data_IF_058561279771
#
_entry.id   IF_058561279771
#
_cell.length_a   1.000
_cell.length_b   1.000
_cell.length_c   1.000
_cell.angle_alpha   90.00
_cell.angle_beta   90.00
_cell.angle_gamma   90.00
#
_symmetry.space_group_name_H-M   'P 1'
#
loop_
_entity.id
_entity.type
_entity.pdbx_description
1 polymer ?
#
# COMPACT_ATOMS: atom_id res chain seq x y z
N UNK A 1 -33.58 -28.48 -86.68
CA UNK A 1 -33.78 -27.66 -85.33
C UNK A 1 -33.25 -29.37 -83.86
N UNK A 2 -32.08 -29.68 -83.98
CA UNK A 2 -31.78 -30.27 -82.99
C UNK A 2 -30.82 -29.75 -81.64
N UNK A 3 -31.27 -29.87 -80.68
CA UNK A 3 -30.63 -29.02 -79.18
C UNK A 3 -29.06 -29.00 -78.68
N UNK A 4 -28.99 -27.53 -78.16
CA UNK A 4 -27.65 -27.86 -77.79
C UNK A 4 -28.49 -28.18 -76.12
N UNK A 5 -27.79 -29.28 -75.84
CA UNK A 5 -27.81 -29.69 -74.37
C UNK A 5 -26.03 -30.35 -74.23
N UNK A 6 -25.08 -28.95 -74.35
CA UNK A 6 -23.55 -29.73 -73.51
C UNK A 6 -23.19 -28.21 -72.95
N UNK A 7 -23.69 -27.74 -71.76
CA UNK A 7 -22.90 -26.38 -71.35
C UNK A 7 -23.74 -26.52 -69.64
N UNK A 8 -23.78 -27.13 -68.91
CA UNK A 8 -24.05 -27.01 -67.65
C UNK A 8 -23.80 -28.07 -67.00
N UNK A 9 -21.93 -28.08 -66.66
CA UNK A 9 -21.33 -29.34 -65.80
C UNK A 9 -20.20 -28.40 -65.07
N UNK A 10 -19.99 -27.21 -65.09
CA UNK A 10 -18.37 -26.96 -65.21
C UNK A 10 -18.63 -25.14 -64.25
N UNK A 11 -19.27 -24.97 -63.83
CA UNK A 11 -19.99 -24.01 -62.65
C UNK A 11 -20.19 -24.60 -61.22
N UNK A 12 -19.93 -25.57 -60.70
CA UNK A 12 -20.54 -25.95 -59.03
C UNK A 12 -18.65 -26.45 -58.66
N UNK A 13 -17.68 -25.99 -59.08
CA UNK A 13 -16.06 -26.15 -58.61
C UNK A 13 -15.66 -25.18 -58.21
N UNK A 14 -15.71 -24.01 -57.44
CA UNK A 14 -15.02 -23.14 -57.01
C UNK A 14 -15.83 -22.30 -56.22
N UNK A 15 -16.48 -22.63 -54.94
CA UNK A 15 -17.01 -22.18 -53.63
C UNK A 15 -16.81 -23.17 -52.67
N UNK A 16 -16.09 -24.40 -52.89
CA UNK A 16 -15.66 -24.84 -51.22
C UNK A 16 -14.52 -24.51 -51.21
N UNK A 17 -14.09 -22.92 -51.01
CA UNK A 17 -12.57 -23.16 -50.19
C UNK A 17 -13.07 -23.71 -49.03
N UNK A 18 -12.11 -24.56 -48.53
CA UNK A 18 -12.12 -25.14 -46.86
C UNK A 18 -12.01 -24.01 -46.14
N UNK A 19 -12.72 -23.86 -45.14
CA UNK A 19 -13.15 -23.03 -44.47
C UNK A 19 -11.44 -22.97 -43.71
N UNK A 20 -11.02 -21.50 -43.82
CA UNK A 20 -9.34 -21.18 -43.09
C UNK A 20 -9.68 -21.82 -41.83
N UNK A 21 -9.01 -22.81 -41.32
CA UNK A 21 -8.68 -23.02 -39.45
C UNK A 21 -8.27 -21.78 -39.29
N UNK A 22 -8.25 -20.58 -38.65
CA UNK A 22 -7.36 -20.28 -37.76
C UNK A 22 -6.95 -20.23 -37.17
N UNK A 23 -5.71 -21.51 -36.89
CA UNK A 23 -4.94 -21.73 -35.92
C UNK A 23 -5.18 -20.56 -35.02
N UNK A 24 -5.76 -20.28 -34.09
CA UNK A 24 -5.12 -18.84 -33.38
C UNK A 24 -3.93 -19.35 -33.05
N UNK A 25 -2.77 -18.48 -33.20
CA UNK A 25 -1.42 -18.20 -33.22
C UNK A 25 -1.13 -18.35 -31.65
N UNK A 26 -0.51 -18.97 -31.05
CA UNK A 26 -0.19 -18.87 -29.62
C UNK A 26 0.49 -17.42 -29.36
N UNK A 27 -0.42 -16.28 -29.16
CA UNK A 27 0.03 -15.17 -28.49
C UNK A 27 0.48 -15.23 -27.24
N UNK A 28 1.58 -14.23 -27.17
CA UNK A 28 2.76 -14.86 -25.91
C UNK A 28 3.03 -13.47 -25.94
N UNK A 29 3.37 -12.91 -24.62
CA UNK A 29 3.98 -11.79 -23.98
C UNK A 29 4.90 -12.04 -22.85
N UNK A 30 5.82 -11.53 -22.64
CA UNK A 30 6.94 -11.83 -21.64
C UNK A 30 6.74 -10.64 -20.67
N UNK A 31 6.77 -10.99 -19.39
CA UNK A 31 7.04 -10.41 -18.21
C UNK A 31 8.16 -10.44 -17.42
N UNK A 32 8.71 -9.46 -16.95
CA UNK A 32 9.93 -9.48 -16.05
C UNK A 32 9.48 -8.81 -14.97
N UNK A 33 9.24 -9.14 -13.62
CA UNK A 33 9.10 -8.08 -12.43
C UNK A 33 10.11 -8.38 -11.67
N UNK A 34 10.98 -7.40 -11.05
CA UNK A 34 11.83 -7.08 -10.03
C UNK A 34 11.25 -6.13 -8.86
N UNK A 35 11.73 -6.36 -7.88
CA UNK A 35 11.92 -5.24 -6.74
C UNK A 35 12.67 -5.24 -5.74
N UNK A 36 12.64 -4.92 -5.13
CA UNK A 36 13.67 -3.80 -3.95
C UNK A 36 12.68 -3.80 -2.67
N UNK A 37 12.46 -4.21 -1.73
CA UNK A 37 13.23 -5.54 -1.48
C UNK A 37 12.42 -6.96 -2.39
N UNK A 38 13.08 -8.37 -2.01
CA UNK A 38 12.39 -9.09 -2.74
C UNK A 38 10.89 -9.61 -2.41
N UNK A 39 10.05 -9.87 -3.02
CA UNK A 39 8.37 -10.03 -2.78
C UNK A 39 8.15 -10.94 -2.95
N UNK A 40 6.91 -12.01 -3.00
CA UNK A 40 6.25 -12.80 -3.73
C UNK A 40 5.42 -12.15 -5.07
N UNK A 41 5.35 -12.32 -5.86
CA UNK A 41 4.34 -11.83 -7.05
C UNK A 41 2.75 -12.38 -7.15
N UNK A 42 1.95 -12.05 -6.78
CA UNK A 42 0.54 -11.93 -7.25
C UNK A 42 0.22 -11.93 -8.75
N UNK A 43 -0.75 -12.49 -9.61
CA UNK A 43 -1.13 -11.79 -10.98
C UNK A 43 -2.61 -12.32 -10.93
N UNK A 44 -3.16 -11.53 -10.68
CA UNK A 44 -4.77 -11.46 -10.79
C UNK A 44 -5.34 -12.28 -9.14
N UNK A 45 -4.58 -12.01 -8.38
CA UNK A 45 -4.67 -12.85 -6.93
C UNK A 45 -4.31 -13.95 -6.60
N UNK A 46 -3.39 -14.43 -7.72
CA UNK A 46 -3.30 -16.21 -7.77
C UNK A 46 -1.19 -15.73 -7.69
N UNK A 47 -1.03 -16.24 -6.79
CA UNK A 47 0.71 -16.13 -6.75
C UNK A 47 1.56 -17.41 -7.50
N UNK A 48 2.18 -16.15 -8.30
CA UNK A 48 3.26 -16.88 -9.39
C UNK A 48 4.42 -17.23 -9.35
N UNK A 49 5.06 -16.85 -7.83
CA UNK A 49 6.59 -17.04 -7.45
C UNK A 49 7.15 -15.33 -6.45
N UNK A 50 8.30 -15.93 -6.70
CA UNK A 50 9.13 -14.46 -6.45
C UNK A 50 10.10 -13.74 -7.12
N UNK A 51 10.54 -12.44 -7.13
CA UNK A 51 11.15 -11.50 -7.57
C UNK A 51 12.30 -11.73 -6.82
N UNK A 52 13.58 -11.69 -8.57
CA UNK A 52 12.80 -11.45 -9.64
C UNK A 52 12.73 -12.41 -10.54
N UNK A 53 11.02 -12.27 -10.96
CA UNK A 53 10.25 -13.41 -11.69
C UNK A 53 10.56 -13.13 -13.43
N UNK A 54 10.91 -14.24 -13.96
CA UNK A 54 10.32 -13.91 -15.75
C UNK A 54 9.42 -14.86 -15.94
N UNK A 55 8.12 -14.13 -17.18
CA UNK A 55 7.15 -15.44 -17.17
C UNK A 55 6.96 -14.81 -19.04
N UNK A 56 6.26 -16.08 -19.17
CA UNK A 56 5.84 -15.98 -20.66
C UNK A 56 3.92 -15.99 -20.30
N UNK A 57 3.59 -14.81 -20.64
CA UNK A 57 1.83 -15.28 -20.19
C UNK A 57 1.23 -14.80 -21.99
N UNK A 58 -0.03 -15.20 -21.66
CA UNK A 58 -0.99 -14.56 -22.52
C UNK A 58 -1.38 -12.95 -23.00
N UNK A 59 -1.11 -11.91 -23.99
CA UNK A 59 -1.80 -10.91 -24.20
C UNK A 59 -3.01 -10.68 -23.45
N UNK A 60 -2.98 -9.11 -22.62
CA UNK A 60 -4.12 -9.36 -22.05
C UNK A 60 -3.91 -8.34 -20.53
N UNK A 61 -4.73 -7.76 -20.10
CA UNK A 61 -5.06 -7.00 -18.64
C UNK A 61 -4.75 -8.39 -17.32
N UNK A 62 -3.81 -7.60 -16.21
CA UNK A 62 -3.16 -8.27 -15.07
C UNK A 62 -3.14 -7.10 -14.50
N UNK A 63 -3.75 -7.27 -12.97
CA UNK A 63 -3.35 -6.78 -11.81
C UNK A 63 -2.31 -7.75 -11.68
N UNK A 64 -0.87 -6.58 -11.15
CA UNK A 64 0.43 -7.62 -10.28
C UNK A 64 0.42 -6.95 -9.15
N UNK A 65 0.03 -7.47 -8.19
CA UNK A 65 0.07 -7.48 -6.25
C UNK A 65 1.94 -8.11 -6.11
N UNK A 66 2.77 -7.33 -5.39
CA UNK A 66 3.77 -7.49 -4.43
C UNK A 66 3.84 -7.26 -3.33
N UNK A 67 3.83 -8.94 -2.51
CA UNK A 67 3.85 -8.31 -0.97
C UNK A 67 5.41 -8.91 -0.68
N UNK A 68 5.65 -7.94 0.23
CA UNK A 68 6.61 -8.57 1.30
C UNK A 68 6.16 -8.10 2.71
N UNK A 69 5.87 -8.87 3.93
CA UNK A 69 5.69 -9.02 4.95
C UNK A 69 5.96 -7.39 5.76
N UNK A 70 6.98 -6.83 5.20
CA UNK A 70 7.71 -5.61 6.73
C UNK A 70 6.78 -4.85 5.25
N UNK A 71 6.38 -4.18 4.51
CA UNK A 71 6.17 -3.45 3.65
C UNK A 71 4.55 -3.39 3.15
N UNK A 72 4.56 -2.51 2.37
CA UNK A 72 3.57 -1.97 1.54
C UNK A 72 2.80 -2.59 0.63
N UNK A 73 1.74 -3.40 0.28
CA UNK A 73 1.50 -4.18 -1.10
C UNK A 73 1.43 -3.21 -2.01
N UNK A 74 2.47 -3.51 -3.10
CA UNK A 74 2.54 -2.87 -4.44
C UNK A 74 1.48 -3.51 -5.09
N UNK A 75 0.94 -2.69 -5.95
CA UNK A 75 -0.32 -3.07 -6.83
C UNK A 75 -0.37 -2.35 -7.73
N UNK A 76 -0.44 -2.99 -9.11
CA UNK A 76 -0.17 -1.89 -10.67
C UNK A 76 -1.07 -3.12 -11.66
N UNK A 77 -2.00 -2.43 -12.44
CA UNK A 77 -2.27 -2.70 -13.32
C UNK A 77 -1.94 -3.04 -14.94
N UNK A 78 -1.63 -3.57 -15.23
CA UNK A 78 -0.98 -3.88 -16.60
C UNK A 78 -1.72 -4.37 -17.82
N UNK A 79 -1.84 -3.97 -18.80
CA UNK A 79 -2.62 -4.19 -19.67
C UNK A 79 -0.52 -4.62 -21.48
N UNK A 80 -1.10 -6.57 -21.34
CA UNK A 80 0.11 -6.87 -22.60
C UNK A 80 -0.02 -6.74 -24.11
N UNK A 81 0.03 -6.55 -25.03
CA UNK A 81 0.36 -6.74 -26.17
C UNK A 81 0.77 -8.13 -26.91
N UNK A 82 0.57 -8.86 -28.20
CA UNK A 82 0.86 -9.87 -28.73
C UNK A 82 2.50 -9.53 -28.61
N UNK A 83 3.36 -10.36 -28.03
CA UNK A 83 5.02 -10.05 -28.77
C UNK A 83 4.96 -8.48 -27.79
N UNK A 84 4.79 -8.71 -26.64
CA UNK A 84 5.12 -7.67 -26.07
C UNK A 84 6.07 -8.09 -24.46
N UNK A 85 7.41 -7.32 -24.77
CA UNK A 85 8.39 -7.40 -23.56
C UNK A 85 7.83 -6.41 -22.40
N UNK A 86 7.35 -6.69 -20.91
CA UNK A 86 7.34 -5.72 -20.05
C UNK A 86 8.54 -5.84 -19.26
N UNK A 87 8.84 -4.87 -18.50
CA UNK A 87 9.42 -5.13 -16.99
C UNK A 87 8.95 -4.02 -16.10
N UNK A 88 8.60 -4.95 -15.21
CA UNK A 88 8.21 -3.78 -13.94
C UNK A 88 9.56 -3.81 -12.77
N UNK A 89 9.96 -3.00 -12.66
CA UNK A 89 10.39 -2.73 -11.55
C UNK A 89 10.06 -2.01 -10.52
N UNK A 90 10.15 -2.84 -9.08
CA UNK A 90 9.23 -1.86 -8.04
C UNK A 90 9.96 -1.60 -7.06
N UNK A 91 9.72 -0.63 -6.38
CA UNK A 91 10.44 -0.42 -4.97
C UNK A 91 9.57 0.12 -3.77
N UNK A 92 9.56 -0.90 -2.88
CA UNK A 92 8.33 -1.49 -1.83
C UNK A 92 8.59 -0.24 -0.49
N UNK A 93 7.24 -0.09 -0.07
CA UNK A 93 7.96 1.30 0.94
C UNK A 93 7.14 0.55 2.22
N UNK A 94 8.70 0.59 3.08
CA UNK A 94 7.90 0.45 5.03
C UNK A 94 6.32 0.77 5.18
N UNK A 95 5.74 0.80 5.70
CA UNK A 95 4.58 0.77 6.70
C UNK A 95 4.75 2.56 7.31
N UNK A 96 4.29 3.30 7.48
CA UNK A 96 4.68 4.78 8.43
C UNK A 96 3.54 4.64 9.32
N UNK A 97 4.01 5.16 10.52
CA UNK A 97 3.18 5.85 11.64
C UNK A 97 3.33 7.46 11.57
N UNK A 98 2.21 8.06 12.03
CA UNK A 98 2.40 9.69 12.16
C UNK A 98 3.11 10.12 13.54
N UNK A 99 4.09 10.64 13.99
CA UNK A 99 4.56 11.39 14.71
C UNK A 99 4.55 12.61 15.10
N UNK A 100 4.03 13.14 16.40
CA UNK A 100 3.58 14.43 16.54
C UNK A 100 4.07 14.65 17.99
N UNK A 101 4.72 16.18 17.86
CA UNK A 101 5.07 16.52 19.21
C UNK A 101 4.84 17.71 19.27
N UNK A 102 3.80 18.17 20.32
CA UNK A 102 2.99 19.30 20.86
C UNK A 102 3.85 20.09 21.69
N UNK A 103 4.04 21.33 21.57
CA UNK A 103 4.69 21.89 22.64
C UNK A 103 4.60 23.01 22.71
N UNK A 104 4.53 24.28 23.61
CA UNK A 104 4.85 25.76 23.44
C UNK A 104 6.29 26.41 22.92
N UNK A 105 7.02 25.92 23.20
CA UNK A 105 8.57 25.70 23.43
C UNK A 105 8.82 25.45 21.89
N UNK A 106 9.66 26.61 20.96
CA UNK A 106 9.68 26.48 19.46
C UNK A 106 11.29 25.86 19.38
N UNK A 107 11.97 25.49 19.08
CA UNK A 107 12.96 25.14 18.07
C UNK A 107 14.00 24.31 19.01
N UNK A 108 13.34 23.84 20.00
CA UNK A 108 13.94 22.24 21.00
C UNK A 108 14.43 20.90 19.84
N UNK A 109 15.67 20.76 19.50
CA UNK A 109 15.96 19.71 18.40
C UNK A 109 15.20 18.80 19.26
N UNK A 110 14.99 17.62 18.26
CA UNK A 110 14.01 16.39 18.05
C UNK A 110 14.76 15.52 17.71
N UNK A 111 15.20 14.28 18.33
CA UNK A 111 16.28 13.01 17.91
C UNK A 111 15.16 11.87 17.84
N UNK A 112 15.04 10.97 16.71
CA UNK A 112 14.66 9.46 17.04
C UNK A 112 15.74 8.83 16.94
N UNK A 113 16.19 7.74 17.49
CA UNK A 113 17.30 7.05 17.78
C UNK A 113 18.63 7.64 17.09
N UNK A 114 18.92 8.59 18.00
CA UNK A 114 20.45 9.61 17.45
C UNK A 114 20.12 10.36 16.24
N UNK A 115 19.01 10.59 15.67
CA UNK A 115 19.43 11.14 14.69
C UNK A 115 17.96 11.99 14.72
N UNK A 116 18.58 13.49 14.19
CA UNK A 116 18.22 14.53 14.53
C UNK A 116 16.70 14.78 13.27
N UNK A 117 15.63 14.58 13.69
CA UNK A 117 14.34 14.41 12.57
C UNK A 117 13.81 15.74 12.65
N UNK A 118 14.60 16.84 13.26
CA UNK A 118 13.49 18.20 13.26
C UNK A 118 13.51 18.58 14.63
N UNK A 119 12.93 20.03 14.57
CA UNK A 119 12.52 20.55 15.82
C UNK A 119 11.10 20.83 16.09
N UNK A 120 10.84 20.90 17.41
CA UNK A 120 9.56 21.33 17.94
C UNK A 120 8.84 22.59 18.10
N UNK A 121 7.42 22.63 17.24
CA UNK A 121 6.23 21.75 17.69
C UNK A 121 6.95 21.02 15.83
N UNK A 122 6.65 19.55 16.32
CA UNK A 122 6.94 18.51 15.50
C UNK A 122 5.45 17.62 14.52
N UNK A 123 5.31 18.31 13.80
CA UNK A 123 3.85 18.30 12.95
C UNK A 123 4.13 17.17 12.28
N UNK A 124 3.28 15.70 12.97
CA UNK A 124 2.72 14.68 11.88
C UNK A 124 3.74 14.27 10.38
N UNK A 125 5.16 13.98 11.06
CA UNK A 125 5.98 13.45 10.29
C UNK A 125 5.84 11.56 10.11
N UNK A 126 6.15 11.43 9.29
CA UNK A 126 6.33 9.96 8.30
C UNK A 126 7.14 9.13 9.38
N UNK A 127 7.12 8.16 10.18
CA UNK A 127 7.97 7.73 10.62
C UNK A 127 8.36 6.38 10.35
N UNK A 128 8.99 5.70 9.95
CA UNK A 128 8.78 3.75 9.48
C UNK A 128 8.33 2.50 10.94
N UNK A 129 7.47 1.94 10.57
CA UNK A 129 6.95 1.38 12.07
C UNK A 129 8.13 0.80 13.11
N UNK A 130 8.25 0.97 14.09
CA UNK A 130 8.85 0.58 14.92
C UNK A 130 8.96 1.28 16.35
N UNK A 131 10.31 0.23 17.01
CA UNK A 131 10.43 1.05 18.27
C UNK A 131 11.26 1.54 18.21
N UNK A 132 11.01 3.03 18.98
CA UNK A 132 12.37 4.12 18.62
C UNK A 132 12.35 4.72 20.44
N UNK A 133 13.66 5.23 20.43
CA UNK A 133 14.35 6.09 21.21
C UNK A 133 13.96 7.78 21.01
N UNK A 134 13.18 8.17 21.58
CA UNK A 134 12.58 9.71 20.98
C UNK A 134 13.32 10.44 21.92
N UNK A 135 14.21 11.64 21.34
CA UNK A 135 15.33 12.36 22.64
C UNK A 135 15.17 14.03 22.22
N UNK A 136 14.68 14.89 22.92
CA UNK A 136 14.67 16.08 23.07
C UNK A 136 15.68 16.93 23.65
N UNK A 137 15.85 17.89 23.12
CA UNK A 137 17.23 18.12 23.18
C UNK A 137 16.53 20.11 23.33
N UNK A 138 17.83 21.10 24.58
CA UNK A 138 17.86 22.55 24.58
C UNK A 138 19.10 22.79 24.56
N UNK A 139 19.72 22.99 23.99
CA UNK A 139 21.04 23.80 23.64
C UNK A 139 22.06 22.71 24.17
N UNK A 140 21.68 21.42 23.39
CA UNK A 140 22.22 20.10 23.18
C UNK A 140 22.20 19.41 24.74
N UNK A 141 21.28 19.92 25.84
CA UNK A 141 21.25 18.84 26.78
C UNK A 141 20.02 18.31 26.49
N UNK A 142 19.82 17.20 27.27
CA UNK A 142 18.10 16.29 27.33
C UNK A 142 17.61 16.64 27.90
N UNK A 143 16.55 16.97 27.62
CA UNK A 143 14.71 17.61 28.34
C UNK A 143 14.07 16.75 28.78
N UNK A 144 13.80 15.80 28.24
CA UNK A 144 12.95 14.62 27.56
C UNK A 144 13.65 13.21 26.87
N UNK A 145 13.33 12.15 27.44
CA UNK A 145 13.73 10.58 26.85
C UNK A 145 12.83 9.93 27.18
N UNK A 146 12.06 9.38 25.91
CA UNK A 146 11.17 8.08 26.01
C UNK A 146 11.38 7.15 24.70
N UNK A 147 11.04 5.94 24.92
CA UNK A 147 10.58 5.01 24.46
C UNK A 147 9.18 5.47 23.56
N UNK A 148 8.92 5.16 22.21
CA UNK A 148 7.90 5.50 21.44
C UNK A 148 8.12 3.90 20.52
N UNK A 149 6.61 3.40 20.45
CA UNK A 149 6.44 2.07 19.49
C UNK A 149 5.25 2.99 18.38
N UNK A 150 5.80 2.63 17.34
CA UNK A 150 4.98 3.49 16.02
C UNK A 150 4.61 2.08 15.24
N UNK A 151 3.02 2.28 15.22
CA UNK A 151 2.18 1.12 14.09
C UNK A 151 2.06 1.69 13.03
N UNK A 152 1.56 0.02 11.98
CA UNK A 152 1.21 0.70 11.04
C UNK A 152 0.01 1.71 10.94
N UNK A 153 -0.14 2.55 9.95
CA UNK A 153 -0.89 3.64 10.02
C UNK A 153 -1.46 4.32 11.38
N UNK A 154 -0.59 3.98 12.33
CA UNK A 154 -1.02 4.79 13.77
C UNK A 154 -0.03 6.30 13.78
N UNK A 155 -0.94 6.60 15.50
CA UNK A 155 0.14 8.17 14.98
C UNK A 155 0.37 8.10 16.94
N UNK A 156 1.54 8.26 17.04
CA UNK A 156 2.07 8.71 18.44
C UNK A 156 2.34 10.14 18.45
N UNK A 157 1.44 10.61 19.52
CA UNK A 157 1.42 11.72 19.81
C UNK A 157 2.32 12.37 21.21
N UNK A 158 3.04 12.92 20.74
CA UNK A 158 3.72 13.72 22.68
C UNK A 158 3.16 15.11 23.06
N UNK A 159 2.78 15.10 23.95
CA UNK A 159 2.12 16.44 24.77
C UNK A 159 3.38 16.92 25.83
N UNK A 160 3.99 18.02 25.24
CA UNK A 160 5.23 18.50 26.02
C UNK A 160 4.34 19.95 26.76
N UNK A 161 3.56 19.88 27.60
CA UNK A 161 2.97 21.19 28.74
C UNK A 161 3.87 20.76 29.83
N UNK A 162 3.85 22.27 30.34
CA UNK A 162 5.09 22.74 31.07
C UNK A 162 5.56 20.97 31.68
N UNK A 163 6.73 20.80 31.47
CA UNK A 163 7.77 19.74 32.09
C UNK A 163 8.07 20.62 33.60
N UNK A 164 7.19 20.36 34.65
CA UNK A 164 7.37 20.22 35.96
C UNK A 164 8.63 19.35 36.15
N UNK A 165 9.98 20.00 36.36
CA UNK A 165 11.04 20.14 36.60
C UNK A 165 10.84 18.61 37.72
N UNK A 166 11.52 17.28 37.25
CA UNK A 166 11.31 16.34 38.89
C UNK A 166 12.65 17.10 39.84
N UNK A 167 12.26 17.59 41.12
CA UNK A 167 12.57 18.33 41.55
C UNK A 167 11.98 18.84 42.85
N UNK A 168 11.36 17.99 43.52
CA UNK A 168 11.10 17.55 45.35
C UNK A 168 10.49 16.39 45.37
N UNK A 169 10.47 15.70 46.20
CA UNK A 169 9.69 14.15 46.40
C UNK A 169 8.13 14.01 46.85
N UNK A 170 7.75 13.52 46.03
CA UNK A 170 6.10 12.94 47.21
C UNK A 170 6.12 11.43 46.45
N UNK A 171 5.62 10.56 47.32
CA UNK A 171 5.44 8.91 47.03
C UNK A 171 4.05 8.96 46.65
N UNK A 172 3.75 8.79 45.26
CA UNK A 172 2.50 8.25 44.70
C UNK A 172 2.75 6.80 43.91
N UNK A 173 2.13 5.65 44.24
CA UNK A 173 1.74 4.64 43.45
C UNK A 173 1.66 4.60 42.07
N UNK A 174 2.28 3.39 41.53
CA UNK A 174 2.25 2.91 40.39
C UNK A 174 0.50 2.90 40.01
N UNK A 175 0.13 3.26 39.01
CA UNK A 175 -0.88 3.11 38.49
C UNK A 175 -0.82 2.71 36.58
N UNK A 176 -0.72 1.43 36.95
CA UNK A 176 -0.91 0.81 35.61
C UNK A 176 -2.36 1.60 34.39
N UNK A 177 -2.95 2.05 34.02
CA UNK A 177 -3.49 2.53 33.26
C UNK A 177 -3.42 2.60 31.46
N UNK A 178 -3.75 1.06 31.50
CA UNK A 178 -3.88 1.20 29.42
C UNK A 178 -5.07 1.68 29.38
N UNK A 179 -4.77 3.03 28.46
CA UNK A 179 -5.90 3.67 27.64
C UNK A 179 -5.35 3.60 25.99
N UNK A 180 -5.97 2.59 25.81
CA UNK A 180 -6.96 2.43 24.58
C UNK A 180 -7.20 3.85 23.96
N UNK A 181 -7.21 4.26 22.49
CA UNK A 181 -7.86 5.52 22.37
C UNK A 181 -6.77 6.73 22.55
N UNK A 182 -5.51 6.20 21.33
CA UNK A 182 -4.86 7.10 20.19
C UNK A 182 -4.99 7.23 18.85
N UNK A 183 -6.37 7.51 18.44
CA UNK A 183 -6.54 7.65 17.12
C UNK A 183 -6.91 9.19 16.80
N UNK A 184 -5.48 9.64 15.94
CA UNK A 184 -6.21 10.76 15.37
C UNK A 184 -6.88 10.69 14.62
N UNK A 185 -8.53 11.26 14.83
CA UNK A 185 -10.00 11.65 14.26
C UNK A 185 -9.34 12.86 13.15
N UNK A 186 -10.39 13.50 12.41
CA UNK A 186 -11.30 12.62 12.11
C UNK A 186 -11.30 12.25 10.47
N UNK A 187 -12.25 11.34 10.56
CA UNK A 187 -12.70 11.04 9.32
C UNK A 187 -14.12 11.18 9.01
N UNK A 188 -14.69 12.30 9.08
CA UNK A 188 -16.08 12.46 8.60
C UNK A 188 -16.50 11.84 7.54
N UNK A 189 -17.26 10.62 7.59
CA UNK A 189 -17.91 9.77 6.38
C UNK A 189 -19.31 9.79 7.10
N UNK A 190 -20.05 10.90 6.64
CA UNK A 190 -21.93 11.26 6.49
C UNK A 190 -22.22 10.16 5.99
N UNK A 191 -22.98 9.35 6.71
CA UNK A 191 -24.27 8.26 6.17
C UNK A 191 -25.53 8.37 6.71
N UNK A 192 -26.58 9.28 6.06
CA UNK A 192 -27.37 9.87 6.79
C UNK A 192 -28.44 8.21 6.81
N UNK A 193 -29.00 7.88 7.65
CA UNK A 193 -30.28 6.51 7.17
C UNK A 193 -31.27 6.91 9.15
N UNK A 194 -32.10 7.86 8.86
CA UNK A 194 -33.32 7.91 9.24
C UNK A 194 -33.51 6.73 10.57
N UNK A 195 -33.59 7.13 11.58
CA UNK A 195 -34.52 7.23 12.59
C UNK A 195 -36.16 7.08 11.86
N UNK A 196 -37.38 5.87 12.08
CA UNK A 196 -37.93 6.79 13.10
C UNK A 196 -38.02 5.65 14.35
N UNK A 197 -38.44 6.36 15.33
CA UNK A 197 -38.98 5.84 16.64
C UNK A 197 -40.68 5.48 16.56
N UNK A 198 -41.01 4.23 16.81
CA UNK A 198 -42.44 4.16 17.26
C UNK A 198 -43.02 3.48 17.99
N UNK A 199 -43.25 4.81 19.40
CA UNK A 199 -44.05 4.17 20.57
C UNK A 199 -45.02 3.21 20.50
N UNK A 200 -44.98 2.20 21.22
CA UNK A 200 -46.12 1.75 21.96
C UNK A 200 -46.07 0.77 23.22
N UNK A 201 -46.44 1.46 23.64
CA UNK A 201 -46.65 1.36 25.45
C UNK A 201 -47.78 -0.10 25.10
N UNK A 202 -47.58 -1.03 26.54
CA UNK A 202 -48.14 -2.01 27.45
C UNK A 202 -47.74 -1.69 28.76
#
# INVERSE_FOLDING_TARGET
MKGHALFLALLAMLLITPPILTTSENQTAYLMVVSTPKAHVFINGKNVGETPLNLTITPGNYTIQLYNPDYLVYSLNVSLRDGERKLINATLKHPTFKLRILTKEKGLEVYLDGELIGETPLNETDVPVGIYSLTIKRDGKTIYNTTIRGERGGCVTISLDPIELPGETSLAKKETRNNEENICGPSLLILTALTPALARKR
#
